data_IF_759452686397
#
_entry.id   IF_759452686397
#
_cell.length_a   1.000
_cell.length_b   1.000
_cell.length_c   1.000
_cell.angle_alpha   90.00
_cell.angle_beta   90.00
_cell.angle_gamma   90.00
#
_symmetry.space_group_name_H-M   'P 1'
#
loop_
_entity.id
_entity.type
_entity.pdbx_description
1 polymer ?
#
# COMPACT_ATOMS: atom_id res chain seq x y z
N UNK A 1 9.50 -61.84 13.88
CA UNK A 1 9.16 -60.50 14.06
C UNK A 1 10.46 -59.65 13.74
N UNK A 2 11.71 -59.93 13.47
CA UNK A 2 12.88 -59.09 12.89
C UNK A 2 12.89 -58.33 11.61
N UNK A 3 12.56 -59.08 10.38
CA UNK A 3 11.93 -58.52 9.14
C UNK A 3 11.14 -57.62 9.12
N UNK A 4 10.13 -57.55 10.02
CA UNK A 4 9.45 -56.13 9.76
C UNK A 4 9.98 -55.52 10.34
N UNK A 5 10.49 -55.05 11.44
CA UNK A 5 11.33 -54.12 11.95
C UNK A 5 12.05 -53.53 11.04
N UNK A 6 13.00 -54.34 10.61
CA UNK A 6 13.90 -54.05 9.49
C UNK A 6 13.27 -53.31 8.09
N UNK A 7 12.10 -53.75 7.93
CA UNK A 7 11.28 -53.03 6.78
C UNK A 7 11.02 -51.78 7.24
N UNK A 8 10.25 -51.34 8.21
CA UNK A 8 10.10 -50.10 8.45
C UNK A 8 10.93 -49.64 8.94
N UNK A 9 12.60 -50.11 9.25
CA UNK A 9 13.76 -48.78 9.65
C UNK A 9 13.91 -48.37 7.96
N UNK A 10 13.73 -48.99 7.02
CA UNK A 10 14.33 -48.28 5.81
C UNK A 10 13.12 -47.67 5.04
N UNK A 11 11.60 -47.90 5.24
CA UNK A 11 10.55 -46.92 5.28
C UNK A 11 11.07 -45.36 5.84
N UNK A 12 11.12 -45.30 6.89
CA UNK A 12 11.35 -44.77 8.21
C UNK A 12 12.95 -43.50 7.70
N UNK A 13 13.87 -44.30 7.24
CA UNK A 13 14.99 -43.65 6.51
C UNK A 13 14.33 -43.25 5.15
N UNK A 14 13.50 -43.42 4.20
CA UNK A 14 13.35 -43.25 3.10
C UNK A 14 12.65 -42.11 3.12
N UNK A 15 11.82 -41.68 4.35
CA UNK A 15 10.63 -40.93 5.08
C UNK A 15 11.69 -39.71 5.05
N UNK A 16 12.57 -40.04 6.35
CA UNK A 16 13.51 -38.82 6.51
C UNK A 16 13.93 -37.95 5.62
N UNK A 17 14.56 -38.90 4.44
CA UNK A 17 15.43 -38.04 3.62
C UNK A 17 14.79 -37.31 2.57
N UNK A 18 13.17 -37.70 2.27
CA UNK A 18 12.84 -37.02 1.62
C UNK A 18 11.68 -35.50 2.46
N UNK A 19 11.59 -35.65 3.71
CA UNK A 19 11.21 -34.72 4.90
C UNK A 19 12.97 -33.43 4.49
N UNK A 20 14.26 -34.10 4.69
CA UNK A 20 15.13 -33.28 4.45
C UNK A 20 15.30 -32.70 3.11
N UNK A 21 14.83 -33.10 2.23
CA UNK A 21 14.97 -32.63 0.52
C UNK A 21 13.75 -31.46 0.59
N UNK A 22 12.83 -31.49 0.86
CA UNK A 22 11.74 -31.11 0.83
C UNK A 22 12.13 -29.90 1.93
N UNK A 23 12.37 -29.58 3.21
CA UNK A 23 12.96 -28.92 3.80
C UNK A 23 14.08 -27.80 3.09
N UNK A 24 15.07 -28.37 2.32
CA UNK A 24 15.94 -27.64 1.77
C UNK A 24 15.53 -26.72 0.84
N UNK A 25 14.38 -27.65 -0.18
CA UNK A 25 14.01 -26.59 -0.90
C UNK A 25 12.78 -25.15 -0.52
N UNK A 26 12.46 -26.03 0.47
CA UNK A 26 11.14 -24.66 1.36
C UNK A 26 12.42 -23.48 2.03
N UNK A 27 13.43 -23.84 2.34
CA UNK A 27 14.33 -23.15 2.89
C UNK A 27 14.73 -21.99 1.59
N UNK A 28 15.41 -22.74 0.02
CA UNK A 28 15.26 -22.25 -0.41
C UNK A 28 14.25 -21.03 -1.62
N UNK A 29 13.74 -21.29 -1.31
CA UNK A 29 11.96 -20.39 -2.02
C UNK A 29 11.89 -19.35 -0.77
N UNK A 30 12.06 -19.76 0.53
CA UNK A 30 11.79 -18.73 1.55
C UNK A 30 12.88 -17.56 1.48
N UNK A 31 14.15 -17.57 0.87
CA UNK A 31 15.21 -17.08 0.52
C UNK A 31 15.04 -16.09 -0.40
N UNK A 32 14.25 -16.61 -1.10
CA UNK A 32 14.10 -15.55 -2.99
C UNK A 32 13.26 -14.87 -2.10
N UNK A 33 11.85 -15.11 -2.15
CA UNK A 33 10.68 -14.49 -1.01
C UNK A 33 11.03 -12.96 -0.45
N UNK A 34 12.37 -13.52 0.28
CA UNK A 34 12.92 -12.55 1.50
C UNK A 34 13.54 -11.45 0.40
N UNK A 35 14.05 -11.86 -0.57
CA UNK A 35 15.17 -10.85 -1.28
C UNK A 35 14.04 -10.19 -2.14
N UNK A 36 12.83 -10.44 -2.57
CA UNK A 36 11.96 -10.28 -3.46
C UNK A 36 11.38 -9.24 -2.93
N UNK A 37 11.00 -9.23 -0.98
CA UNK A 37 10.40 -8.97 -0.50
C UNK A 37 10.83 -7.72 -0.20
N UNK A 38 12.45 -7.45 0.28
CA UNK A 38 13.41 -6.45 0.41
C UNK A 38 13.38 -5.60 -0.58
N UNK A 39 13.30 -5.98 -2.06
CA UNK A 39 13.30 -4.77 -3.08
C UNK A 39 12.40 -4.08 -3.17
N UNK A 40 10.87 -5.13 -3.22
CA UNK A 40 9.68 -4.07 -2.74
C UNK A 40 9.16 -3.44 -1.94
N UNK A 41 10.04 -3.42 -0.90
CA UNK A 41 10.67 -2.33 0.16
C UNK A 41 10.70 -1.36 -0.37
N UNK A 42 11.81 -1.61 -0.78
CA UNK A 42 13.12 -0.27 -1.27
C UNK A 42 12.20 0.27 -2.18
N UNK A 43 11.92 -0.30 -3.01
CA UNK A 43 10.71 0.60 -4.19
C UNK A 43 9.71 1.11 -3.78
N UNK A 44 9.09 1.03 -2.91
CA UNK A 44 7.81 1.20 -2.30
C UNK A 44 8.02 2.44 -1.20
N UNK A 45 9.21 2.58 -0.91
CA UNK A 45 9.85 3.21 -0.05
C UNK A 45 10.38 4.95 -0.92
N UNK A 46 10.76 4.38 -2.32
CA UNK A 46 10.99 4.95 -3.28
C UNK A 46 10.03 5.89 -3.41
N UNK A 47 8.98 5.36 -4.07
CA UNK A 47 7.70 5.69 -4.54
C UNK A 47 6.83 6.51 -3.44
N UNK A 48 6.71 6.28 -2.68
CA UNK A 48 6.13 6.91 -1.17
C UNK A 48 7.00 8.30 -1.12
N UNK A 49 8.47 8.40 -0.89
CA UNK A 49 9.66 9.88 -0.80
C UNK A 49 8.84 10.69 -2.52
N UNK A 50 8.58 9.68 -3.29
CA UNK A 50 8.18 10.73 -4.70
C UNK A 50 7.18 11.20 -4.51
N UNK A 51 6.20 10.67 -4.23
CA UNK A 51 4.53 10.39 -4.11
C UNK A 51 4.83 11.93 -2.86
N UNK A 52 5.25 11.98 -2.05
CA UNK A 52 5.08 13.52 -0.96
C UNK A 52 6.07 14.44 -2.01
N UNK A 53 7.23 14.05 -2.85
CA UNK A 53 7.72 15.18 -3.23
C UNK A 53 6.50 15.94 -4.27
N UNK A 54 5.96 14.99 -5.00
CA UNK A 54 5.19 15.39 -5.91
C UNK A 54 3.82 16.32 -5.43
N UNK A 55 3.15 15.75 -4.44
CA UNK A 55 2.04 16.32 -3.75
C UNK A 55 2.86 17.87 -3.26
N UNK A 56 4.17 18.31 -2.90
CA UNK A 56 4.18 19.65 -2.64
C UNK A 56 4.23 20.13 -3.76
N UNK A 57 4.88 19.95 -4.87
CA UNK A 57 4.72 20.58 -6.21
C UNK A 57 3.49 21.11 -6.52
N UNK A 58 2.57 19.97 -6.38
CA UNK A 58 0.93 20.21 -6.69
C UNK A 58 0.58 21.28 -5.80
N UNK A 59 0.80 21.63 -4.34
CA UNK A 59 0.22 22.18 -3.60
C UNK A 59 0.69 23.45 -3.98
N UNK A 60 2.02 23.84 -4.36
CA UNK A 60 2.99 25.08 -4.64
C UNK A 60 1.83 25.55 -6.27
N UNK A 61 1.88 24.18 -7.23
CA UNK A 61 1.47 24.95 -8.21
C UNK A 61 0.26 25.15 -8.06
N UNK A 62 -0.81 25.12 -7.25
CA UNK A 62 -2.02 25.41 -7.00
C UNK A 62 -2.77 26.45 -6.21
N UNK A 63 -1.20 27.15 -5.61
CA UNK A 63 -1.54 28.52 -4.79
C UNK A 63 -0.88 29.26 -6.00
N UNK A 64 -0.29 29.36 -6.28
CA UNK A 64 0.09 29.89 -7.86
C UNK A 64 -0.95 30.39 -8.97
N UNK A 65 -1.70 29.16 -8.81
CA UNK A 65 -2.65 29.42 -10.13
C UNK A 65 -3.74 30.35 -9.06
N UNK A 66 -3.49 30.36 -7.89
CA UNK A 66 -5.09 31.01 -7.26
C UNK A 66 -4.09 32.73 -6.75
N UNK A 67 -3.04 32.32 -6.63
CA UNK A 67 -2.29 34.45 -6.71
C UNK A 67 -2.38 34.79 -8.19
N UNK A 68 -2.17 34.03 -8.97
CA UNK A 68 -2.33 34.62 -10.32
C UNK A 68 -4.41 35.02 -9.97
N UNK A 69 -4.80 34.37 -10.04
CA UNK A 69 -6.39 34.99 -9.80
C UNK A 69 -6.61 35.76 -8.87
N UNK A 70 -6.01 35.72 -7.99
CA UNK A 70 -6.14 37.12 -6.70
C UNK A 70 -5.36 38.36 -7.40
N UNK A 71 -4.71 37.81 -8.57
CA UNK A 71 -3.70 38.97 -8.97
C UNK A 71 -2.77 39.71 -7.88
N UNK A 72 -2.60 38.72 -7.07
CA UNK A 72 -1.03 39.18 -5.72
C UNK A 72 0.08 38.52 -6.39
N UNK A 73 0.74 39.64 -7.42
CA UNK A 73 2.00 39.16 -7.76
C UNK A 73 3.24 39.16 -7.18
N UNK A 74 3.27 39.54 -6.12
CA UNK A 74 4.42 39.26 -5.11
C UNK A 74 4.30 37.60 -4.98
N UNK A 75 3.52 37.07 -4.37
CA UNK A 75 2.90 35.57 -3.96
C UNK A 75 3.14 34.84 -5.03
N UNK A 76 2.58 35.26 -6.53
CA UNK A 76 2.96 34.14 -7.58
C UNK A 76 4.72 34.31 -7.53
N UNK A 77 5.33 35.39 -7.70
CA UNK A 77 6.75 35.68 -7.84
C UNK A 77 7.51 34.61 -6.61
N UNK A 78 7.30 34.72 -5.50
CA UNK A 78 7.77 33.56 -4.34
C UNK A 78 7.27 32.17 -4.85
N UNK A 79 6.30 31.75 -4.61
CA UNK A 79 5.81 30.85 -5.00
C UNK A 79 6.47 29.77 -6.25
N UNK A 80 6.61 30.62 -7.35
CA UNK A 80 7.25 30.52 -8.48
C UNK A 80 8.91 29.76 -8.11
N UNK A 81 9.04 30.57 -7.60
CA UNK A 81 10.77 30.81 -7.44
C UNK A 81 10.94 29.79 -6.32
N UNK A 82 10.02 29.25 -5.33
CA UNK A 82 10.35 28.01 -4.37
C UNK A 82 9.80 26.75 -5.38
N UNK A 83 9.16 26.96 -6.36
CA UNK A 83 8.30 25.81 -7.24
C UNK A 83 9.82 25.11 -8.09
N UNK A 84 10.28 25.96 -8.66
CA UNK A 84 12.23 26.33 -9.15
C UNK A 84 12.80 25.42 -8.28
N UNK A 85 13.20 25.92 -6.91
CA UNK A 85 14.49 25.66 -5.98
C UNK A 85 13.73 23.85 -5.66
N UNK A 86 12.57 23.76 -5.96
CA UNK A 86 12.24 22.02 -5.32
C UNK A 86 12.21 21.21 -6.79
N UNK A 87 12.37 21.86 -7.79
CA UNK A 87 12.43 21.34 -8.98
C UNK A 87 13.82 20.96 -9.45
N UNK A 88 14.61 21.73 -8.69
CA UNK A 88 16.04 21.69 -9.42
C UNK A 88 16.34 20.87 -8.80
N UNK A 89 16.42 20.33 -7.43
CA UNK A 89 17.03 19.89 -6.29
C UNK A 89 16.90 18.13 -6.42
N UNK A 90 15.40 17.79 -7.30
CA UNK A 90 15.37 16.60 -7.65
C UNK A 90 15.83 15.69 -8.81
N UNK A 91 16.13 16.92 -9.59
CA UNK A 91 17.34 16.49 -10.79
C UNK A 91 18.26 15.73 -10.20
N UNK A 92 19.34 16.86 -9.16
CA UNK A 92 20.56 15.45 -8.90
C UNK A 92 20.37 14.37 -8.13
N UNK A 93 19.33 14.07 -7.58
CA UNK A 93 18.97 12.31 -7.18
C UNK A 93 19.34 11.81 -7.99
N UNK A 94 18.29 11.69 -9.26
CA UNK A 94 17.68 10.87 -10.11
C UNK A 94 19.18 9.87 -11.03
N UNK A 95 19.82 11.37 -11.58
CA UNK A 95 20.96 10.60 -12.00
C UNK A 95 22.18 9.17 -10.99
N UNK A 96 22.24 9.39 -9.53
CA UNK A 96 23.22 8.56 -8.99
C UNK A 96 22.38 7.18 -8.47
N UNK A 97 21.36 6.95 -9.03
CA UNK A 97 21.12 5.09 -9.04
C UNK A 97 20.29 4.49 -9.66
N UNK A 98 20.11 4.68 -11.05
CA UNK A 98 19.96 4.04 -12.45
C UNK A 98 20.89 3.59 -13.39
N UNK A 99 22.22 3.50 -12.77
CA UNK A 99 23.25 3.09 -13.32
C UNK A 99 24.00 1.81 -13.12
N UNK A 100 22.84 1.05 -12.53
CA UNK A 100 23.52 -0.39 -11.88
C UNK A 100 22.85 -1.71 -13.10
N UNK A 101 22.09 -1.36 -13.93
CA UNK A 101 21.11 -2.57 -14.67
C UNK A 101 21.23 -2.30 -16.46
N UNK A 102 22.36 -1.56 -16.67
CA UNK A 102 22.13 -1.64 -18.45
C UNK A 102 23.23 -2.08 -19.08
N UNK A 103 23.92 -3.67 -18.61
CA UNK A 103 24.61 -4.67 -19.20
C UNK A 103 23.97 -6.11 -19.27
N UNK A 104 22.43 -5.62 -19.80
CA UNK A 104 22.16 -7.22 -20.62
C UNK A 104 21.06 -7.22 -21.53
N UNK A 105 21.16 -6.01 -22.23
CA UNK A 105 19.81 -6.30 -23.37
C UNK A 105 20.14 -6.00 -24.61
N UNK A 106 20.98 -7.04 -25.35
CA UNK A 106 21.05 -6.90 -26.78
C UNK A 106 19.99 -7.18 -27.00
N UNK A 107 19.11 -7.09 -28.00
CA UNK A 107 18.21 -8.13 -28.84
C UNK A 107 16.86 -8.13 -28.02
N UNK A 108 16.16 -6.51 -27.86
CA UNK A 108 14.39 -7.12 -28.01
C UNK A 108 14.30 -5.68 -29.06
N UNK A 109 13.40 -6.00 -30.06
CA UNK A 109 13.10 -5.25 -31.12
C UNK A 109 12.03 -4.08 -30.46
N UNK A 110 12.11 -3.29 -30.79
CA UNK A 110 11.57 -2.03 -29.97
C UNK A 110 9.85 -2.34 -30.30
N UNK A 111 8.83 -3.17 -29.58
CA UNK A 111 7.36 -2.78 -29.73
C UNK A 111 6.95 -1.45 -30.50
N UNK A 112 5.92 -1.48 -31.40
CA UNK A 112 5.55 -0.85 -32.18
C UNK A 112 4.53 0.10 -31.87
N UNK A 113 4.97 1.45 -31.96
CA UNK A 113 3.86 2.52 -30.99
C UNK A 113 1.88 1.90 -31.07
N UNK A 114 1.80 1.18 -31.92
CA UNK A 114 0.62 0.51 -31.97
C UNK A 114 0.32 -1.07 -30.56
N UNK A 115 1.59 -1.45 -29.95
CA UNK A 115 1.10 -2.14 -29.21
C UNK A 115 1.34 -1.73 -27.79
N UNK A 116 1.96 -0.51 -27.70
CA UNK A 116 1.89 0.48 -26.36
C UNK A 116 0.92 1.17 -25.96
N UNK A 117 -0.07 1.77 -26.85
CA UNK A 117 -1.26 2.18 -27.02
C UNK A 117 -2.26 0.76 -26.53
N UNK A 118 -2.20 -0.39 -26.67
CA UNK A 118 -3.51 -1.30 -26.72
C UNK A 118 -3.09 -1.51 -25.26
N UNK A 119 -1.90 -1.59 -24.91
CA UNK A 119 -1.27 -2.13 -23.31
C UNK A 119 -1.47 -0.82 -22.35
N UNK A 120 -1.91 0.19 -22.62
CA UNK A 120 -2.30 1.83 -21.56
C UNK A 120 -3.55 1.84 -21.72
N UNK A 121 -4.52 1.31 -22.77
CA UNK A 121 -6.01 1.00 -22.82
C UNK A 121 -6.55 -0.15 -21.93
N UNK A 122 -5.83 -1.19 -21.67
CA UNK A 122 -5.90 -1.85 -20.94
C UNK A 122 -5.84 -1.69 -19.43
N UNK A 123 -4.53 -1.22 -19.19
CA UNK A 123 -4.61 -0.77 -18.21
C UNK A 123 -5.18 0.59 -17.33
N UNK A 124 -5.97 1.33 -18.23
CA UNK A 124 -6.57 2.39 -17.77
C UNK A 124 -8.06 1.66 -17.62
N UNK A 125 -8.83 0.47 -18.34
CA UNK A 125 -9.67 -0.17 -18.22
C UNK A 125 -9.69 -0.94 -16.79
N UNK A 126 -8.43 -1.43 -16.25
CA UNK A 126 -8.04 -2.53 -15.03
C UNK A 126 -8.48 -1.16 -14.21
N UNK A 127 -8.04 0.04 -14.15
CA UNK A 127 -7.67 0.98 -13.19
C UNK A 127 -9.82 1.14 -12.70
N UNK A 128 -10.08 1.49 -13.76
CA UNK A 128 -11.37 1.95 -13.68
C UNK A 128 -12.13 1.08 -13.14
N UNK A 129 -12.05 -0.36 -13.16
CA UNK A 129 -12.51 -1.32 -12.58
C UNK A 129 -11.96 -1.54 -10.75
N UNK A 130 -10.86 -1.32 -10.69
CA UNK A 130 -10.76 -1.23 -9.42
C UNK A 130 -11.20 -0.33 -8.32
N UNK A 131 -11.29 1.07 -8.97
CA UNK A 131 -12.14 1.99 -8.55
C UNK A 131 -13.64 2.36 -8.36
N UNK A 132 -14.26 0.66 -9.21
CA UNK A 132 -15.94 0.94 -8.74
C UNK A 132 -15.66 -0.26 -7.53
N UNK A 133 -14.60 -0.82 -7.96
CA UNK A 133 -14.35 -2.28 -6.44
C UNK A 133 -14.54 -1.40 -5.08
N UNK A 134 -13.53 -0.53 -5.18
CA UNK A 134 -13.25 0.53 -4.35
C UNK A 134 -14.23 1.25 -3.48
N UNK A 135 -15.11 1.68 -4.63
CA UNK A 135 -16.41 2.31 -3.95
C UNK A 135 -17.36 1.75 -3.54
N UNK A 136 -17.31 0.44 -3.44
CA UNK A 136 -18.35 -0.33 -2.93
C UNK A 136 -18.05 -0.96 -1.76
N UNK A 137 -16.53 -0.63 -1.47
CA UNK A 137 -15.87 -1.76 -0.09
C UNK A 137 -15.98 -0.44 0.60
N UNK A 138 -15.90 0.93 0.20
CA UNK A 138 -16.20 2.41 1.19
C UNK A 138 -17.84 2.38 1.43
N UNK A 139 -18.84 2.33 0.31
CA UNK A 139 -20.05 1.86 1.13
C UNK A 139 -20.36 1.22 1.81
N UNK A 140 -20.18 -0.03 1.66
CA UNK A 140 -20.01 -1.30 2.85
C UNK A 140 -19.83 -0.77 4.30
N UNK A 141 -18.04 -0.01 4.01
CA UNK A 141 -17.54 0.53 5.36
C UNK A 141 -18.22 1.66 6.05
N UNK A 142 -19.24 1.99 5.25
CA UNK A 142 -19.83 3.80 5.70
C UNK A 142 -21.03 2.54 6.75
N UNK A 143 -21.69 1.76 5.64
CA UNK A 143 -22.82 1.43 6.26
C UNK A 143 -22.77 0.53 7.86
N UNK A 144 -21.51 -0.23 7.86
CA UNK A 144 -20.65 -0.67 9.02
C UNK A 144 -20.68 0.10 10.47
N UNK A 145 -20.11 1.13 9.85
CA UNK A 145 -19.39 2.28 10.72
C UNK A 145 -21.19 3.08 11.30
N UNK A 146 -21.77 3.56 10.15
CA UNK A 146 -23.12 4.20 10.82
C UNK A 146 -24.13 2.85 11.64
N UNK A 147 -24.19 1.55 11.27
CA UNK A 147 -24.72 0.83 12.54
C UNK A 147 -24.19 0.42 14.25
N UNK A 148 -22.72 0.64 13.73
CA UNK A 148 -21.97 0.64 15.01
C UNK A 148 -22.49 1.92 15.66
N UNK A 149 -22.16 3.02 15.27
CA UNK A 149 -22.66 4.01 16.06
C UNK A 149 -23.86 4.33 16.59
N UNK A 150 -25.41 3.70 15.82
CA UNK A 150 -26.51 3.39 16.10
C UNK A 150 -26.48 2.72 17.55
N UNK A 151 -25.81 1.56 17.76
CA UNK A 151 -25.58 0.58 18.35
C UNK A 151 -24.75 1.35 19.73
N UNK A 152 -24.02 2.40 19.62
CA UNK A 152 -22.99 2.78 20.91
C UNK A 152 -23.80 4.10 21.33
N UNK A 153 -24.68 4.43 20.61
CA UNK A 153 -25.72 5.57 21.22
C UNK A 153 -27.37 4.67 22.05
N UNK A 154 -27.75 3.63 21.22
CA UNK A 154 -28.24 2.57 22.15
C UNK A 154 -28.17 2.19 23.51
N UNK A 155 -26.79 2.16 23.58
CA UNK A 155 -26.35 1.35 24.78
C UNK A 155 -25.79 2.46 25.59
N UNK A 156 -25.70 3.74 24.98
CA UNK A 156 -25.53 5.13 25.94
C UNK A 156 -26.60 5.53 26.76
N UNK A 157 -27.85 5.10 25.88
CA UNK A 157 -29.50 5.68 26.31
C UNK A 157 -29.40 4.19 27.59
N UNK A 158 -29.28 3.55 27.36
CA UNK A 158 -29.31 1.95 28.60
C UNK A 158 -28.63 2.63 29.66
N UNK A 159 -27.39 2.62 29.43
CA UNK A 159 -26.42 2.91 30.66
C UNK A 159 -26.76 4.14 31.52
N UNK A 160 -27.52 5.52 30.81
CA UNK A 160 -27.68 6.62 31.49
C UNK A 160 -28.63 6.61 32.14
N UNK A 161 -30.22 5.53 31.48
CA UNK A 161 -31.21 5.42 32.29
C UNK A 161 -30.81 4.29 33.49
N UNK A 162 -30.51 3.55 33.61
CA UNK A 162 -29.58 2.61 34.43
C UNK A 162 -29.38 3.70 35.83
N UNK A 163 -28.29 4.24 35.57
CA UNK A 163 -27.52 5.21 36.20
C UNK A 163 -28.40 6.33 37.01
N UNK A 164 -29.84 6.90 36.05
CA UNK A 164 -30.75 7.85 36.43
C UNK A 164 -31.84 6.70 37.66
N UNK A 165 -32.02 5.77 37.64
CA UNK A 165 -32.67 5.07 38.22
C UNK A 165 -32.55 4.45 39.47
N UNK A 166 -30.56 4.28 39.52
CA UNK A 166 -29.93 4.20 40.69
C UNK A 166 -29.80 5.37 41.63
N UNK A 167 -29.92 6.71 41.05
CA UNK A 167 -29.59 7.96 41.95
C UNK A 167 -31.11 8.12 42.37
N UNK A 168 -32.04 8.07 41.75
CA UNK A 168 -33.12 8.00 42.34
C UNK A 168 -33.76 7.37 43.14
N UNK A 169 -32.98 5.81 43.32
CA UNK A 169 -33.49 4.80 44.24
C UNK A 169 -32.78 5.19 45.60
N UNK A 170 -31.76 5.79 45.63
CA UNK A 170 -30.90 6.38 46.67
C UNK A 170 -30.97 7.77 47.13
N UNK A 171 -32.04 7.93 46.60
CA UNK A 171 -32.25 9.69 47.06
C UNK A 171 -33.71 9.51 47.46
N UNK A 172 -34.16 8.30 47.13
CA UNK A 172 -36.05 7.96 47.98
C UNK A 172 -35.94 7.08 49.35
N UNK A 173 -35.38 7.04 49.91
CA UNK A 173 -34.61 6.29 51.37
C UNK A 173 -35.20 7.06 52.27
N UNK A 174 -36.54 7.99 53.02
CA UNK A 174 -36.27 8.72 53.93
C UNK A 174 -35.36 8.22 55.27
#
# INVERSE_FOLDING_TARGET
MTRRITSEMVEIREGQKRIEEGQKEVRGKLKEIRKESKKLKDEAELITKQSAANQLRLDLMFQIVKARAENDSAKDARLTQTLRYYSMDNHAKRDGHLLGSSQQQKGKKRKSDGELANDLKKMKEGLKRDLKNLDKEIAQLSNIVENQENLMDDLLLQLVAHLSFLVQSFYSFP
#
